data_IF_207137186003
#
_entry.id   IF_207137186003
#
_cell.length_a   1.000
_cell.length_b   1.000
_cell.length_c   1.000
_cell.angle_alpha   90.00
_cell.angle_beta   90.00
_cell.angle_gamma   90.00
#
_symmetry.space_group_name_H-M   'P 1'
#
loop_
_entity.id
_entity.type
_entity.pdbx_description
1 polymer ?
#
# COMPACT_ATOMS: atom_id res chain seq x y z
N UNK A 1 7.82 -3.92 -22.55
CA UNK A 1 6.62 -2.54 -22.52
C UNK A 1 7.25 -1.17 -21.28
N UNK A 2 6.79 -1.50 -20.67
CA UNK A 2 6.74 -0.26 -19.82
C UNK A 2 8.03 0.34 -19.15
N UNK A 3 8.66 -1.01 -18.97
CA UNK A 3 10.12 -0.37 -18.92
C UNK A 3 11.32 -0.31 -19.89
N UNK A 4 10.93 0.03 -21.05
CA UNK A 4 11.32 0.50 -22.43
C UNK A 4 10.74 1.94 -22.28
N UNK A 5 9.48 2.32 -21.85
CA UNK A 5 9.59 3.54 -21.86
C UNK A 5 9.90 4.40 -20.80
N UNK A 6 10.01 3.63 -19.73
CA UNK A 6 10.83 4.24 -18.64
C UNK A 6 12.66 4.31 -18.86
N UNK A 7 13.27 3.47 -19.50
CA UNK A 7 14.59 3.73 -19.25
C UNK A 7 15.28 3.44 -21.00
N UNK A 8 14.49 2.81 -21.85
CA UNK A 8 15.33 3.24 -23.01
C UNK A 8 14.64 4.99 -23.47
N UNK A 9 13.28 5.06 -23.80
CA UNK A 9 12.85 6.24 -24.01
C UNK A 9 13.52 7.84 -22.98
N UNK A 10 13.91 7.41 -22.02
CA UNK A 10 14.36 8.19 -20.78
C UNK A 10 12.55 8.81 -20.35
N UNK A 11 11.99 7.86 -19.73
CA UNK A 11 10.51 8.53 -19.07
C UNK A 11 11.08 9.32 -17.42
N UNK A 12 11.90 8.24 -16.85
CA UNK A 12 12.15 8.40 -15.58
C UNK A 12 13.40 9.49 -15.65
N UNK A 13 14.35 10.38 -16.16
CA UNK A 13 13.93 11.84 -16.59
C UNK A 13 13.74 12.59 -16.48
N UNK A 14 12.64 12.77 -17.33
CA UNK A 14 11.43 13.86 -17.55
C UNK A 14 11.03 13.35 -16.22
N UNK A 15 10.50 12.39 -15.53
CA UNK A 15 9.60 12.27 -14.20
C UNK A 15 10.50 13.11 -13.24
N UNK A 16 12.37 12.79 -13.36
CA UNK A 16 12.98 13.50 -11.84
C UNK A 16 12.78 15.29 -12.43
N UNK A 17 13.04 15.73 -13.69
CA UNK A 17 13.02 16.85 -13.97
C UNK A 17 11.46 17.21 -13.94
N UNK A 18 10.43 16.94 -14.11
CA UNK A 18 8.90 17.29 -13.60
C UNK A 18 8.88 17.28 -11.97
N UNK A 19 9.33 16.57 -10.98
CA UNK A 19 9.34 16.65 -10.05
C UNK A 19 10.49 17.51 -9.16
N UNK A 20 11.70 18.11 -9.69
CA UNK A 20 12.03 19.49 -9.33
C UNK A 20 11.09 20.48 -9.83
N UNK A 21 10.80 20.64 -11.47
CA UNK A 21 10.12 21.49 -11.04
C UNK A 21 8.51 21.80 -10.09
N UNK A 22 7.96 20.71 -10.20
CA UNK A 22 6.60 20.73 -9.34
C UNK A 22 7.01 21.06 -7.57
N UNK A 23 8.41 20.88 -7.62
CA UNK A 23 8.87 20.76 -5.63
C UNK A 23 8.61 19.18 -5.20
N UNK A 24 8.29 18.46 -5.58
CA UNK A 24 8.03 17.07 -5.55
C UNK A 24 9.28 16.23 -4.94
N UNK A 25 9.14 14.74 -4.39
CA UNK A 25 10.26 13.93 -4.06
C UNK A 25 9.97 13.49 -5.54
N UNK A 26 10.91 12.70 -6.59
CA UNK A 26 10.90 12.16 -7.36
C UNK A 26 10.96 10.55 -6.56
N UNK A 27 11.51 10.38 -5.65
CA UNK A 27 10.96 8.92 -5.18
C UNK A 27 9.56 8.43 -5.27
N UNK A 28 9.24 9.49 -4.51
CA UNK A 28 7.22 9.69 -4.62
C UNK A 28 6.57 8.68 -5.80
N UNK A 29 7.17 9.15 -6.64
CA UNK A 29 6.97 9.39 -8.30
C UNK A 29 7.17 8.02 -8.85
N UNK A 30 8.49 7.52 -8.59
CA UNK A 30 9.21 6.53 -9.16
C UNK A 30 8.16 5.39 -8.62
N UNK A 31 7.92 5.09 -7.32
CA UNK A 31 7.01 4.17 -6.65
C UNK A 31 5.83 4.13 -7.36
N UNK A 32 5.34 5.09 -7.39
CA UNK A 32 4.26 4.89 -8.56
C UNK A 32 4.39 4.29 -9.49
N UNK A 33 5.32 4.40 -10.58
CA UNK A 33 5.84 3.90 -12.07
C UNK A 33 6.13 2.07 -11.56
N UNK A 34 6.28 2.10 -10.34
CA UNK A 34 7.06 0.98 -9.94
C UNK A 34 5.86 -0.01 -9.59
N UNK A 35 4.77 0.45 -9.12
CA UNK A 35 3.21 0.15 -9.19
C UNK A 35 2.46 -0.68 -9.97
N UNK A 36 2.59 1.16 -11.10
CA UNK A 36 2.00 0.34 -12.53
C UNK A 36 3.23 -0.54 -13.18
N UNK A 37 3.97 -0.58 -13.26
CA UNK A 37 5.13 -1.60 -13.97
C UNK A 37 4.46 -2.96 -13.51
N UNK A 38 4.16 -3.16 -11.92
CA UNK A 38 4.16 -4.84 -11.60
C UNK A 38 2.81 -4.94 -11.90
N UNK A 39 1.57 -4.17 -11.55
CA UNK A 39 0.25 -4.14 -12.44
C UNK A 39 0.22 -4.84 -13.90
N UNK A 40 1.05 -4.46 -14.20
CA UNK A 40 0.86 -4.88 -15.94
C UNK A 40 1.77 -6.60 -16.11
N UNK A 41 2.47 -6.82 -15.17
CA UNK A 41 3.60 -8.61 -15.47
C UNK A 41 2.38 -9.15 -15.81
N UNK A 42 1.46 -9.18 -15.55
CA UNK A 42 0.85 -10.40 -15.31
C UNK A 42 -0.27 -10.76 -17.13
N UNK A 43 -0.27 -9.38 -17.81
CA UNK A 43 -0.58 -9.52 -18.58
C UNK A 43 0.16 -9.44 -19.81
N UNK A 44 -0.21 -10.17 -21.06
CA UNK A 44 0.54 -10.62 -22.06
C UNK A 44 0.47 -9.19 -23.04
N UNK A 45 -0.41 -8.58 -22.74
CA UNK A 45 -0.25 -7.32 -24.27
C UNK A 45 -0.90 -6.04 -23.25
N UNK A 46 -0.73 -4.79 -23.75
CA UNK A 46 -1.49 -3.71 -23.14
C UNK A 46 -3.05 -3.32 -23.39
N UNK A 47 -3.51 -3.70 -24.64
CA UNK A 47 -4.76 -4.31 -24.44
C UNK A 47 -5.96 -4.93 -23.55
N UNK A 48 -4.80 -6.03 -23.14
CA UNK A 48 -5.65 -7.01 -22.22
C UNK A 48 -5.24 -6.30 -20.72
N UNK A 49 -4.41 -5.64 -20.69
CA UNK A 49 -4.10 -4.97 -19.01
C UNK A 49 -4.91 -3.83 -19.10
N UNK A 50 -5.13 -2.79 -20.17
CA UNK A 50 -6.43 -1.79 -20.38
C UNK A 50 -7.88 -2.42 -20.23
N UNK A 51 -8.12 -3.25 -20.88
CA UNK A 51 -9.47 -4.30 -20.37
C UNK A 51 -9.81 -4.08 -18.80
N UNK A 52 -8.75 -4.77 -18.89
CA UNK A 52 -9.06 -5.12 -16.21
C UNK A 52 -9.17 -3.99 -16.11
N UNK A 53 -8.63 -2.76 -16.69
CA UNK A 53 -8.38 -1.38 -15.65
C UNK A 53 -10.08 -0.88 -15.77
N UNK A 54 -10.35 -1.29 -17.21
CA UNK A 54 -11.55 -1.08 -17.49
C UNK A 54 -12.61 -1.34 -16.58
N UNK A 55 -12.63 -2.77 -16.88
CA UNK A 55 -13.54 -3.90 -15.97
C UNK A 55 -13.46 -3.26 -13.84
N UNK A 56 -12.53 -3.52 -13.95
CA UNK A 56 -12.24 -2.81 -12.49
C UNK A 56 -12.39 -1.99 -12.23
N UNK A 57 -12.40 -0.84 -12.55
CA UNK A 57 -12.81 0.32 -12.75
C UNK A 57 -14.77 0.34 -12.54
N UNK A 58 -14.82 -0.34 -13.49
CA UNK A 58 -16.66 -0.08 -13.23
C UNK A 58 -17.23 -1.19 -12.23
N UNK A 59 -16.61 -2.76 -12.04
CA UNK A 59 -16.72 -2.84 -10.23
C UNK A 59 -16.82 -2.07 -9.50
N UNK A 60 -15.59 -0.88 -9.13
CA UNK A 60 -15.97 0.00 -8.35
C UNK A 60 -16.69 0.95 -8.40
N UNK A 61 -17.06 1.42 -9.20
CA UNK A 61 -18.42 2.51 -10.06
C UNK A 61 -19.66 1.74 -9.08
N UNK A 62 -19.87 0.25 -9.49
CA UNK A 62 -21.26 -0.07 -9.09
C UNK A 62 -21.45 -0.54 -7.64
N UNK A 63 -19.97 -0.47 -6.63
CA UNK A 63 -19.88 -0.93 -5.71
C UNK A 63 -20.36 0.43 -4.91
N UNK A 64 -19.72 1.84 -5.03
CA UNK A 64 -20.52 3.06 -4.77
C UNK A 64 -21.70 3.17 -4.83
N UNK A 65 -22.64 2.98 -6.13
CA UNK A 65 -23.92 2.98 -6.34
C UNK A 65 -24.40 2.58 -5.35
N UNK A 66 -24.17 0.78 -5.09
CA UNK A 66 -25.27 -0.04 -4.23
C UNK A 66 -24.55 0.28 -2.55
N UNK A 67 -24.65 1.47 -2.73
CA UNK A 67 -23.95 1.98 -1.08
C UNK A 67 -23.41 1.70 -0.12
N UNK A 68 -22.29 0.13 -0.76
CA UNK A 68 -22.14 -1.03 0.43
C UNK A 68 -22.43 -1.68 1.03
N UNK A 69 -24.07 -1.66 0.76
CA UNK A 69 -24.99 -2.66 1.48
C UNK A 69 -25.07 -4.20 0.96
N UNK A 70 -23.95 -4.39 0.86
CA UNK A 70 -24.08 -5.92 0.47
C UNK A 70 -23.60 -6.46 1.56
N UNK A 71 -24.04 -6.61 2.84
CA UNK A 71 -23.31 -7.85 3.59
C UNK A 71 -22.87 -8.95 3.27
N UNK A 72 -21.81 -8.59 2.56
CA UNK A 72 -21.06 -10.12 1.95
C UNK A 72 -20.42 -10.63 3.14
N UNK A 73 -20.74 -11.79 3.35
CA UNK A 73 -19.93 -12.73 4.24
C UNK A 73 -18.97 -12.89 3.50
N UNK A 74 -16.81 -12.07 4.07
CA UNK A 74 -16.41 -12.16 3.28
C UNK A 74 -14.93 -11.15 4.74
N UNK A 75 -14.21 -10.86 3.54
CA UNK A 75 -12.90 -10.19 4.42
C UNK A 75 -13.03 -8.72 4.55
N UNK A 76 -12.77 -8.20 5.81
CA UNK A 76 -12.99 -6.86 5.71
C UNK A 76 -11.94 -5.85 5.13
N UNK A 77 -11.31 -5.21 4.56
CA UNK A 77 -10.22 -4.60 4.16
C UNK A 77 -10.37 -3.13 4.41
N UNK A 78 -9.72 -2.30 5.25
CA UNK A 78 -9.61 -1.25 6.14
C UNK A 78 -7.85 -0.83 6.74
N UNK A 79 -7.89 0.39 7.17
CA UNK A 79 -7.15 1.32 7.21
C UNK A 79 -7.39 1.01 8.50
N UNK A 80 -5.71 1.39 9.70
CA UNK A 80 -5.93 1.01 10.85
C UNK A 80 -6.28 2.22 11.81
N UNK A 81 -6.63 3.27 11.19
CA UNK A 81 -7.55 3.98 11.79
C UNK A 81 -9.12 3.73 11.32
N UNK A 82 -9.79 3.68 10.76
CA UNK A 82 -10.55 3.16 10.54
C UNK A 82 -11.14 2.03 11.03
N UNK A 83 -10.13 1.22 11.59
CA UNK A 83 -10.77 -0.36 12.50
C UNK A 83 -10.74 0.30 13.55
N UNK A 84 -10.85 1.50 14.51
CA UNK A 84 -10.65 2.10 15.79
C UNK A 84 -12.54 1.96 16.14
N UNK A 85 -12.50 0.93 17.38
CA UNK A 85 -13.47 0.71 17.50
C UNK A 85 -14.35 -0.45 17.41
N UNK A 86 -13.94 -1.14 16.29
CA UNK A 86 -14.15 -2.47 15.91
C UNK A 86 -13.72 -3.17 15.98
N UNK A 87 -14.09 -4.61 16.11
CA UNK A 87 -13.41 -6.29 16.64
C UNK A 87 -13.91 -6.62 15.42
N UNK A 88 -12.72 -8.17 15.59
CA UNK A 88 -12.43 -9.08 14.48
C UNK A 88 -12.51 -10.23 15.20
N UNK A 89 -13.09 -11.25 14.96
CA UNK A 89 -12.40 -12.50 15.09
C UNK A 89 -10.98 -12.69 14.78
N UNK A 90 -10.31 -12.87 13.68
CA UNK A 90 -8.80 -12.60 13.25
C UNK A 90 -8.55 -11.41 12.49
N UNK A 91 -7.67 -10.79 12.71
CA UNK A 91 -7.03 -9.57 12.50
C UNK A 91 -5.61 -10.09 11.62
N UNK A 92 -5.61 -9.09 10.10
CA UNK A 92 -4.12 -9.19 9.42
C UNK A 92 -3.28 -8.33 9.45
N UNK A 93 -2.50 -7.53 10.35
CA UNK A 93 -1.62 -6.63 9.99
C UNK A 93 -0.92 -7.03 8.88
N UNK A 94 -0.79 -6.52 7.57
CA UNK A 94 0.20 -6.48 6.69
C UNK A 94 1.01 -5.46 6.26
N UNK A 95 2.25 -5.91 6.19
CA UNK A 95 3.30 -4.73 5.77
C UNK A 95 4.04 -4.01 6.71
N UNK A 96 3.64 -4.85 7.90
CA UNK A 96 4.82 -4.35 8.82
C UNK A 96 6.35 -4.16 8.79
N UNK A 97 6.97 -3.82 8.10
CA UNK A 97 8.06 -3.32 7.92
C UNK A 97 8.55 -1.48 8.01
N UNK A 98 9.60 -1.47 8.35
CA UNK A 98 10.25 0.03 8.36
C UNK A 98 9.67 1.07 7.59
N UNK A 99 9.62 2.16 7.52
CA UNK A 99 9.07 2.88 6.10
C UNK A 99 7.37 3.04 5.43
N UNK A 100 6.97 1.68 6.07
CA UNK A 100 5.17 1.32 5.31
C UNK A 100 5.01 1.65 6.78
N UNK A 101 5.30 0.74 7.93
CA UNK A 101 4.62 1.22 9.57
C UNK A 101 5.89 1.21 10.23
N UNK A 102 5.95 2.06 10.82
CA UNK A 102 5.69 3.49 10.74
C UNK A 102 6.32 4.10 9.57
N UNK A 103 5.18 4.91 9.15
CA UNK A 103 5.79 5.70 7.77
C UNK A 103 6.92 6.08 7.65
N UNK A 104 6.93 6.49 6.53
CA UNK A 104 8.13 6.77 6.15
C UNK A 104 8.76 8.48 6.52
N UNK A 105 7.80 8.95 6.42
CA UNK A 105 7.46 10.58 6.85
C UNK A 105 7.49 11.05 8.02
N UNK A 106 6.88 10.29 9.03
CA UNK A 106 7.24 9.86 10.42
C UNK A 106 8.13 10.25 11.09
N UNK A 107 9.45 11.30 11.03
CA UNK A 107 10.32 11.55 11.34
C UNK A 107 10.57 12.56 12.79
N UNK A 108 9.54 12.54 13.40
CA UNK A 108 9.74 13.37 14.40
C UNK A 108 9.06 12.00 15.51
N UNK A 109 10.36 12.10 16.62
CA UNK A 109 9.55 11.04 18.18
C UNK A 109 7.95 11.27 18.20
N UNK A 110 7.29 12.50 18.48
CA UNK A 110 5.58 12.89 18.66
C UNK A 110 4.79 11.83 17.06
N UNK A 111 5.40 11.94 15.88
CA UNK A 111 4.54 11.41 15.12
C UNK A 111 4.92 9.29 15.13
N UNK A 112 5.88 9.21 15.55
CA UNK A 112 6.38 7.70 15.44
C UNK A 112 5.74 7.08 16.69
N UNK A 113 5.15 8.09 17.75
CA UNK A 113 4.44 7.43 18.91
C UNK A 113 3.13 7.35 18.05
N UNK A 114 2.59 8.22 17.70
CA UNK A 114 1.67 8.21 17.29
C UNK A 114 1.36 7.08 16.16
N UNK A 115 1.80 6.60 15.43
CA UNK A 115 2.32 5.83 14.32
C UNK A 115 1.86 4.28 15.57
N UNK A 116 2.79 4.25 16.46
CA UNK A 116 3.03 3.25 17.49
C UNK A 116 1.58 2.90 18.35
N UNK A 117 1.17 3.96 18.66
CA UNK A 117 -0.40 4.12 19.00
C UNK A 117 -1.23 3.46 17.80
N UNK A 118 -0.97 4.11 16.74
CA UNK A 118 -2.07 3.25 15.89
C UNK A 118 -1.75 1.93 15.58
N UNK A 119 -0.61 1.29 15.64
CA UNK A 119 -0.36 -0.16 15.33
C UNK A 119 -1.26 -0.74 16.36
N UNK A 120 -0.59 -0.38 17.80
CA UNK A 120 -1.36 -1.27 18.75
C UNK A 120 -2.44 -1.22 19.30
N UNK A 121 -3.63 0.28 18.38
CA UNK A 121 -5.24 -0.01 18.12
C UNK A 121 -5.20 -0.97 17.16
N UNK A 122 -4.59 -1.10 16.30
CA UNK A 122 -4.95 -2.50 14.95
C UNK A 122 -4.83 -4.07 15.98
N UNK A 123 -3.45 -4.12 16.40
CA UNK A 123 -3.58 -5.21 17.38
C UNK A 123 -4.87 -5.49 17.89
N UNK A 124 -5.39 -4.46 18.84
CA UNK A 124 -6.09 -4.56 19.86
C UNK A 124 -7.63 -4.83 19.17
N UNK A 125 -7.42 -5.26 17.92
CA UNK A 125 -8.72 -5.20 17.04
C UNK A 125 -9.42 -6.91 16.51
N UNK A 126 -7.98 -7.78 17.41
CA UNK A 126 -8.04 -8.90 17.39
C UNK A 126 -8.96 -9.68 18.36
N UNK A 127 -9.98 -10.67 18.83
CA UNK A 127 -10.40 -10.93 19.69
C UNK A 127 -10.08 -12.49 19.85
N UNK A 128 -9.29 -12.94 18.66
CA UNK A 128 -8.83 -14.67 18.83
C UNK A 128 -7.37 -14.76 18.00
N UNK A 129 -7.11 -14.13 17.17
CA UNK A 129 -6.06 -14.62 16.43
C UNK A 129 -5.65 -13.08 15.48
N UNK A 130 -4.03 -13.19 15.51
CA UNK A 130 -3.46 -11.83 15.06
C UNK A 130 -2.53 -12.32 14.67
N UNK A 131 -2.33 -12.06 13.35
CA UNK A 131 -1.31 -12.31 12.51
C UNK A 131 -0.57 -10.98 11.76
N UNK A 132 0.59 -10.60 11.72
CA UNK A 132 1.80 -9.64 11.06
C UNK A 132 2.66 -10.39 10.63
N UNK A 133 2.32 -9.61 9.49
CA UNK A 133 3.12 -9.33 8.16
C UNK A 133 4.15 -8.85 8.25
N UNK A 134 5.49 -9.07 7.66
CA UNK A 134 6.54 -8.38 7.41
C UNK A 134 6.76 -8.99 5.53
N UNK A 135 7.51 -8.14 4.63
CA UNK A 135 7.86 -8.67 3.65
C UNK A 135 9.83 -8.35 3.51
N UNK A 136 10.23 -9.59 2.83
CA UNK A 136 11.56 -9.08 2.89
C UNK A 136 12.26 -8.25 2.04
N UNK A 137 11.26 -8.36 0.76
CA UNK A 137 11.14 -7.57 -0.57
C UNK A 137 10.05 -6.78 -1.57
N UNK A 138 10.24 -5.53 -1.40
CA UNK A 138 9.40 -4.85 -2.33
C UNK A 138 9.89 -4.24 -3.89
N UNK A 139 9.54 -4.43 -4.82
CA UNK A 139 10.21 -3.78 -5.96
C UNK A 139 12.01 -3.90 -6.18
N UNK A 140 12.50 -5.52 -5.72
CA UNK A 140 13.94 -5.17 -5.69
C UNK A 140 14.49 -4.68 -4.54
N UNK A 141 13.40 -3.98 -3.76
CA UNK A 141 14.35 -3.07 -2.71
C UNK A 141 14.43 -4.30 -1.52
N UNK A 142 14.97 -4.44 -0.87
CA UNK A 142 15.23 -5.07 0.68
C UNK A 142 14.23 -4.10 2.04
N UNK A 143 13.35 -4.53 2.30
CA UNK A 143 12.72 -3.88 3.63
C UNK A 143 13.25 -4.54 5.12
N UNK A 144 13.31 -4.35 5.66
CA UNK A 144 13.62 -4.29 7.36
C UNK A 144 12.49 -4.50 7.66
N UNK A 145 11.78 -5.48 8.82
CA UNK A 145 10.95 -5.46 10.12
C UNK A 145 10.57 -4.17 10.79
N UNK A 146 9.35 -4.18 10.69
CA UNK A 146 8.90 -2.75 11.60
C UNK A 146 9.69 -2.62 12.77
N UNK A 147 10.29 -1.65 13.49
CA UNK A 147 10.66 -1.61 14.95
C UNK A 147 9.87 -1.90 15.92
N UNK A 148 8.12 -1.31 15.66
CA UNK A 148 7.38 -1.94 16.35
C UNK A 148 7.13 -3.36 16.68
N UNK A 149 7.42 -4.06 16.15
CA UNK A 149 7.61 -5.88 15.88
C UNK A 149 8.92 -5.76 16.77
N UNK A 150 9.48 -5.60 16.54
CA UNK A 150 11.48 -5.56 17.27
C UNK A 150 10.82 -5.08 19.01
N UNK A 151 9.75 -4.46 19.10
CA UNK A 151 9.21 -4.03 20.43
C UNK A 151 8.62 -5.12 21.36
N UNK A 152 8.34 -6.19 20.97
CA UNK A 152 7.52 -6.80 21.23
C UNK A 152 8.18 -8.31 21.31
N UNK A 153 8.46 -8.74 20.63
CA UNK A 153 9.66 -9.95 20.96
C UNK A 153 10.71 -9.74 21.70
#
# INVERSE_FOLDING_TARGET
GINFIRKAIGYDEYIKEYAEYRHLNPEDLYEVLDELQESAKDFSSFGSWFEYIEDYKNKLLEQVKNNGKIEVDGVTITTMHSAKGLEYMVVFIMDANEGITPYKKATKNSEIEEERRMFYVAMTRAKRYLHIYCIEQLYNKNLEQSRFIKEFI
#
